data_IF_950599417822
#
_entry.id   IF_950599417822
#
_cell.length_a   1.000
_cell.length_b   1.000
_cell.length_c   1.000
_cell.angle_alpha   90.00
_cell.angle_beta   90.00
_cell.angle_gamma   90.00
#
_symmetry.space_group_name_H-M   'P 1'
#
loop_
_entity.id
_entity.type
_entity.pdbx_description
1 polymer ?
#
# COMPACT_ATOMS: atom_id res chain seq x y z
N UNK A 1 2.63 -0.77 19.09
CA UNK A 1 3.71 -0.39 18.52
C UNK A 1 3.88 0.83 17.72
N UNK A 2 4.21 1.86 18.07
CA UNK A 2 4.47 3.10 17.42
C UNK A 2 5.45 3.30 16.40
N UNK A 3 5.31 3.28 15.84
CA UNK A 3 6.15 3.91 14.42
C UNK A 3 6.53 4.92 14.03
N UNK A 4 7.51 5.67 14.66
CA UNK A 4 8.77 6.40 14.10
C UNK A 4 8.55 7.32 12.69
N UNK A 5 7.83 8.33 11.90
CA UNK A 5 8.02 8.97 10.70
C UNK A 5 9.36 9.10 10.56
N UNK A 6 9.82 8.36 9.15
CA UNK A 6 10.64 9.29 8.63
C UNK A 6 11.21 10.23 7.94
N UNK A 7 12.05 11.58 8.25
CA UNK A 7 12.26 12.47 7.48
C UNK A 7 12.29 12.38 6.21
N UNK A 8 12.58 13.60 5.26
CA UNK A 8 12.31 13.22 4.09
C UNK A 8 13.45 13.39 3.24
N UNK A 9 14.65 13.37 4.73
CA UNK A 9 16.39 13.29 4.68
C UNK A 9 16.33 11.55 5.10
N UNK A 10 15.68 11.02 5.44
CA UNK A 10 16.28 9.64 5.55
C UNK A 10 15.56 8.29 4.58
N UNK A 11 14.33 9.60 4.10
CA UNK A 11 13.39 8.32 3.06
C UNK A 11 14.52 8.58 1.96
N UNK A 12 14.68 9.94 2.02
CA UNK A 12 16.26 9.33 0.67
C UNK A 12 17.40 8.99 0.81
N UNK A 13 18.00 9.10 2.27
CA UNK A 13 19.72 8.36 2.57
C UNK A 13 18.68 6.94 2.22
N UNK A 14 17.88 6.58 2.56
CA UNK A 14 17.83 5.11 2.74
C UNK A 14 17.20 4.17 1.49
N UNK A 15 16.66 5.53 0.44
CA UNK A 15 16.46 4.47 -0.99
C UNK A 15 17.76 4.72 -1.57
N UNK A 16 18.47 5.58 -1.48
CA UNK A 16 20.11 5.26 -2.69
C UNK A 16 20.79 4.60 -1.45
N UNK A 17 20.58 4.20 -0.54
CA UNK A 17 21.55 2.84 0.57
C UNK A 17 20.86 1.68 0.15
N UNK A 18 19.62 1.32 -0.23
CA UNK A 18 18.82 0.34 -0.87
C UNK A 18 19.48 0.16 -2.36
N UNK A 19 19.52 0.92 -3.09
CA UNK A 19 20.04 0.95 -4.54
C UNK A 19 21.33 0.82 -4.39
N UNK A 20 22.12 1.00 -3.75
CA UNK A 20 23.69 0.74 -3.14
C UNK A 20 23.74 -0.52 -2.61
N UNK A 21 23.14 -1.22 -1.67
CA UNK A 21 23.47 -2.55 -1.41
C UNK A 21 22.97 -3.65 -2.66
N UNK A 22 22.81 -3.49 -3.51
CA UNK A 22 22.92 -4.04 -5.26
C UNK A 22 24.13 -3.73 -5.86
N UNK A 23 24.97 -4.71 -5.87
CA UNK A 23 26.14 -4.46 -7.22
C UNK A 23 25.40 -4.87 -8.03
N UNK A 24 24.35 -5.58 -9.33
CA UNK A 24 23.95 -5.82 -10.38
C UNK A 24 22.08 -5.90 -10.25
N UNK A 25 21.54 -5.53 -10.92
CA UNK A 25 20.23 -6.13 -11.22
C UNK A 25 19.92 -7.66 -10.70
N UNK A 26 20.46 -8.46 -11.34
CA UNK A 26 20.20 -9.93 -10.65
C UNK A 26 20.46 -9.86 -8.96
N UNK A 27 21.05 -9.30 -8.22
CA UNK A 27 20.98 -8.85 -6.81
C UNK A 27 20.29 -8.59 -6.69
N UNK A 28 19.51 -7.23 -6.89
CA UNK A 28 17.73 -7.23 -6.52
C UNK A 28 16.94 -7.92 -6.67
N UNK A 29 17.12 -8.75 -8.32
CA UNK A 29 16.08 -9.61 -8.14
C UNK A 29 15.66 -10.91 -7.33
N UNK A 30 17.48 -11.56 -6.55
CA UNK A 30 17.48 -12.05 -6.18
C UNK A 30 16.87 -11.92 -4.53
N UNK A 31 17.12 -10.51 -3.84
CA UNK A 31 16.17 -10.01 -3.13
C UNK A 31 14.52 -9.89 -3.18
N UNK A 32 14.20 -9.35 -3.89
CA UNK A 32 12.63 -9.57 -4.08
C UNK A 32 12.52 -10.84 -4.24
N UNK A 33 13.07 -11.87 -4.66
CA UNK A 33 12.54 -13.44 -4.53
C UNK A 33 12.48 -13.46 -3.04
N UNK A 34 13.18 -13.14 -2.12
CA UNK A 34 13.46 -13.50 -0.93
C UNK A 34 11.63 -12.36 0.30
N UNK A 35 11.79 -11.27 -0.16
CA UNK A 35 10.87 -10.26 -0.11
C UNK A 35 9.36 -11.13 -0.64
N UNK A 36 9.59 -11.04 -1.55
CA UNK A 36 8.02 -11.30 -2.16
C UNK A 36 7.29 -12.47 -0.97
N UNK A 37 8.39 -13.65 -1.14
CA UNK A 37 8.27 -14.95 -0.25
C UNK A 37 7.69 -14.41 1.67
N UNK A 38 8.48 -13.47 1.98
CA UNK A 38 8.26 -12.93 2.96
C UNK A 38 7.11 -12.07 3.77
N UNK A 39 6.48 -11.59 2.63
CA UNK A 39 5.39 -10.80 2.50
C UNK A 39 3.83 -11.70 1.97
N UNK A 40 4.01 -12.89 1.85
CA UNK A 40 3.38 -14.05 1.74
C UNK A 40 2.80 -14.56 0.22
N UNK A 41 3.39 -14.34 -0.74
CA UNK A 41 3.57 -14.98 -2.52
C UNK A 41 4.18 -15.88 -2.19
N UNK A 42 3.43 -16.86 -3.03
CA UNK A 42 3.67 -18.49 -3.47
C UNK A 42 4.53 -18.75 -4.31
N UNK A 43 4.88 -19.67 -4.81
CA UNK A 43 5.65 -19.96 -5.66
C UNK A 43 6.48 -18.92 -6.77
N UNK A 44 7.64 -18.31 -5.40
CA UNK A 44 8.30 -17.24 -6.10
C UNK A 44 9.53 -18.06 -6.87
N UNK A 45 9.82 -17.89 -8.11
CA UNK A 45 10.59 -18.08 -9.01
C UNK A 45 11.49 -16.82 -9.76
N UNK A 46 12.82 -16.57 -9.30
CA UNK A 46 13.16 -16.05 -10.22
C UNK A 46 13.46 -16.52 -11.69
N UNK A 47 13.41 -15.85 -13.13
CA UNK A 47 13.64 -16.43 -14.05
C UNK A 47 15.29 -16.51 -14.85
N UNK A 48 15.44 -17.16 -15.73
CA UNK A 48 16.99 -17.31 -16.30
C UNK A 48 17.02 -15.78 -17.18
N UNK A 49 18.11 -15.60 -16.94
CA UNK A 49 18.65 -14.44 -18.22
C UNK A 49 18.55 -14.14 -19.74
N UNK A 50 18.35 -15.78 -20.31
CA UNK A 50 18.20 -15.65 -21.63
C UNK A 50 16.64 -16.28 -21.82
N UNK A 51 15.96 -15.26 -22.78
CA UNK A 51 14.58 -15.52 -23.29
C UNK A 51 13.81 -15.11 -22.54
N UNK A 52 13.60 -14.38 -20.88
CA UNK A 52 12.87 -14.21 -19.91
C UNK A 52 11.78 -13.24 -21.16
N UNK A 53 11.73 -12.21 -21.79
CA UNK A 53 10.93 -11.72 -22.80
C UNK A 53 10.99 -10.31 -21.44
N UNK A 54 11.78 -10.12 -20.41
CA UNK A 54 11.37 -8.87 -19.54
C UNK A 54 10.72 -9.07 -17.93
N UNK A 55 10.73 -10.52 -17.84
CA UNK A 55 10.04 -11.29 -16.92
C UNK A 55 10.64 -11.63 -15.92
N UNK A 56 11.41 -11.02 -14.79
CA UNK A 56 12.51 -11.36 -13.88
C UNK A 56 12.11 -12.46 -13.16
N UNK A 57 10.47 -12.43 -12.66
CA UNK A 57 10.15 -13.25 -11.25
C UNK A 57 8.49 -13.62 -11.79
N UNK A 58 7.97 -14.42 -11.34
CA UNK A 58 6.54 -14.95 -11.33
C UNK A 58 6.46 -15.20 -9.65
N UNK A 59 5.30 -15.04 -9.00
CA UNK A 59 4.92 -16.05 -8.13
C UNK A 59 3.23 -15.77 -7.67
N UNK A 60 2.99 -16.44 -7.18
CA UNK A 60 1.47 -16.73 -7.10
C UNK A 60 0.86 -16.22 -5.66
N UNK A 61 -0.62 -16.20 -5.39
CA UNK A 61 -1.20 -15.89 -4.33
C UNK A 61 -2.37 -16.66 -4.34
N UNK A 62 -2.45 -17.53 -3.28
CA UNK A 62 -4.05 -18.60 -3.59
C UNK A 62 -4.81 -17.51 -2.80
N UNK A 63 -6.15 -17.71 -3.21
CA UNK A 63 -7.24 -17.28 -2.71
C UNK A 63 -7.87 -18.01 -1.59
N UNK A 64 -9.62 -18.33 -1.81
CA UNK A 64 -9.96 -19.21 -1.02
C UNK A 64 -9.89 -20.51 -0.51
N UNK A 65 -10.21 -20.57 -2.54
CA UNK A 65 -10.48 -22.32 -3.02
C UNK A 65 -8.66 -23.04 -2.90
N UNK A 66 -9.15 -23.94 -2.17
CA UNK A 66 -8.49 -25.08 -2.01
C UNK A 66 -7.57 -25.81 -3.05
N UNK A 67 -8.69 -25.77 -4.19
CA UNK A 67 -8.23 -26.65 -5.50
C UNK A 67 -7.61 -25.60 -6.04
N UNK A 68 -7.45 -24.19 -5.78
CA UNK A 68 -6.54 -23.11 -6.33
C UNK A 68 -6.99 -22.69 -7.64
N UNK A 69 -8.59 -22.48 -8.12
CA UNK A 69 -9.23 -22.04 -8.96
C UNK A 69 -8.93 -20.34 -9.37
N UNK A 70 -8.68 -19.62 -7.76
CA UNK A 70 -9.16 -18.61 -7.86
C UNK A 70 -7.16 -17.79 -7.45
N UNK A 71 -6.75 -18.91 -7.49
CA UNK A 71 -5.00 -18.29 -7.28
C UNK A 71 -4.38 -17.25 -8.61
N UNK A 72 -4.49 -16.05 -8.17
CA UNK A 72 -4.00 -15.07 -8.75
C UNK A 72 -2.59 -15.08 -9.09
N UNK A 73 -1.72 -14.96 -10.74
CA UNK A 73 -0.44 -15.25 -10.86
C UNK A 73 0.04 -13.65 -11.03
N UNK A 74 1.17 -13.17 -10.57
CA UNK A 74 2.08 -12.36 -10.79
C UNK A 74 2.92 -12.36 -11.80
N UNK A 75 3.35 -11.13 -12.81
CA UNK A 75 4.56 -11.28 -13.39
C UNK A 75 5.24 -9.94 -12.75
N UNK A 76 6.89 -10.41 -13.14
CA UNK A 76 6.73 -9.47 -11.83
C UNK A 76 8.26 -9.00 -13.06
N UNK A 77 8.61 -7.40 -13.08
CA UNK A 77 9.47 -6.91 -13.53
C UNK A 77 10.61 -6.04 -12.82
N UNK A 78 11.65 -6.19 -12.85
CA UNK A 78 12.51 -5.49 -11.82
C UNK A 78 13.86 -4.57 -12.02
N UNK A 79 13.81 -3.63 -11.71
CA UNK A 79 14.34 -2.64 -12.37
C UNK A 79 15.55 -1.77 -11.28
N UNK A 80 16.37 -2.35 -10.87
CA UNK A 80 17.76 -1.54 -10.10
C UNK A 80 17.74 0.00 -11.09
N UNK A 81 17.48 0.88 -11.01
CA UNK A 81 17.61 2.43 -11.21
C UNK A 81 18.27 3.09 -10.12
N UNK A 82 19.06 3.78 -10.10
CA UNK A 82 19.53 5.07 -9.62
C UNK A 82 18.46 6.13 -9.27
N UNK A 83 17.87 6.47 -8.07
CA UNK A 83 17.04 6.99 -7.62
C UNK A 83 16.67 8.48 -8.59
N UNK A 84 17.81 8.81 -9.43
CA UNK A 84 17.27 10.11 -10.09
C UNK A 84 16.40 9.86 -12.04
N UNK A 85 17.57 8.18 -11.74
CA UNK A 85 16.72 7.78 -13.32
C UNK A 85 15.45 7.29 -13.22
N UNK A 86 14.63 8.17 -13.60
CA UNK A 86 13.03 7.83 -13.70
C UNK A 86 12.32 6.43 -14.80
N UNK A 87 12.06 5.52 -14.41
CA UNK A 87 10.99 4.42 -15.32
C UNK A 87 10.38 4.88 -16.15
N UNK A 88 10.50 4.64 -17.67
CA UNK A 88 9.54 5.16 -19.11
C UNK A 88 8.50 4.39 -18.72
N UNK A 89 7.75 5.15 -19.86
CA UNK A 89 6.46 4.67 -20.45
C UNK A 89 6.61 3.14 -21.38
N UNK A 90 7.53 3.34 -22.15
CA UNK A 90 7.76 1.73 -22.89
C UNK A 90 8.32 0.85 -21.95
N UNK A 91 9.24 1.40 -20.92
CA UNK A 91 9.32 -0.14 -19.78
C UNK A 91 8.14 -0.83 -19.67
N UNK A 92 6.84 -0.34 -19.23
CA UNK A 92 5.41 -0.57 -18.77
C UNK A 92 4.62 -1.47 -19.69
N UNK A 93 5.11 -0.60 -20.82
CA UNK A 93 4.29 -1.16 -22.13
C UNK A 93 5.12 -2.36 -22.84
N UNK A 94 6.24 -2.41 -22.42
CA UNK A 94 7.11 -3.63 -22.66
C UNK A 94 6.50 -5.12 -21.92
N UNK A 95 6.49 -4.57 -20.77
CA UNK A 95 6.13 -5.87 -19.48
C UNK A 95 4.69 -5.66 -20.25
N UNK A 96 3.46 -5.21 -20.13
CA UNK A 96 2.40 -5.85 -20.45
C UNK A 96 2.52 -6.66 -22.01
N UNK A 97 3.40 -6.21 -22.82
CA UNK A 97 3.44 -6.48 -24.54
C UNK A 97 3.79 -8.30 -23.73
N UNK A 98 4.99 -8.52 -22.92
CA UNK A 98 5.69 -9.42 -22.70
C UNK A 98 4.48 -10.68 -21.50
N UNK A 99 3.88 -10.28 -20.90
CA UNK A 99 2.45 -10.96 -19.80
C UNK A 99 1.70 -11.78 -20.43
N UNK A 100 1.76 -11.11 -22.38
CA UNK A 100 0.50 -12.10 -23.03
C UNK A 100 0.09 -13.40 -23.04
N UNK A 101 1.53 -14.15 -22.71
CA UNK A 101 2.00 -15.76 -22.86
C UNK A 101 2.45 -16.07 -21.96
N UNK A 102 2.40 -17.64 -21.33
CA UNK A 102 3.32 -18.26 -20.34
C UNK A 102 4.53 -18.73 -21.41
N UNK A 103 5.62 -19.34 -20.32
CA UNK A 103 6.64 -19.38 -21.11
C UNK A 103 6.57 -20.52 -22.37
N UNK A 104 5.09 -21.52 -22.36
CA UNK A 104 4.97 -22.26 -22.92
C UNK A 104 4.24 -21.72 -24.58
N UNK A 105 4.40 -20.26 -24.32
CA UNK A 105 3.24 -19.65 -25.71
C UNK A 105 1.61 -19.27 -25.42
N UNK A 106 1.35 -20.26 -24.37
CA UNK A 106 -0.41 -20.32 -24.03
C UNK A 106 -0.91 -19.13 -23.75
N UNK A 107 -1.86 -18.09 -23.94
CA UNK A 107 -2.45 -16.88 -23.81
C UNK A 107 -2.70 -17.64 -22.35
N UNK A 108 -2.28 -16.17 -21.35
CA UNK A 108 -2.46 -16.16 -20.05
C UNK A 108 -4.01 -15.79 -19.60
N UNK A 109 -4.67 -17.05 -18.95
CA UNK A 109 -6.25 -16.68 -18.78
C UNK A 109 -5.73 -15.89 -17.83
N UNK A 110 -7.44 -14.52 -17.70
CA UNK A 110 -7.56 -13.01 -16.81
C UNK A 110 -7.08 -13.17 -15.39
N UNK A 111 -6.70 -14.28 -14.83
CA UNK A 111 -6.24 -14.18 -13.61
C UNK A 111 -4.72 -13.91 -13.20
N UNK A 112 -4.25 -13.01 -14.05
CA UNK A 112 -2.86 -12.36 -13.61
C UNK A 112 -2.44 -10.98 -13.52
N UNK A 113 -1.84 -10.35 -12.63
CA UNK A 113 -1.45 -9.01 -12.17
C UNK A 113 -0.05 -8.90 -12.41
N UNK A 114 0.46 -7.81 -13.32
CA UNK A 114 1.67 -7.65 -14.14
C UNK A 114 2.37 -6.45 -12.26
N UNK A 115 3.59 -6.52 -11.98
CA UNK A 115 3.94 -5.76 -11.28
C UNK A 115 5.65 -5.23 -12.02
N UNK A 116 5.84 -3.90 -11.55
CA UNK A 116 6.96 -3.22 -12.02
C UNK A 116 7.45 -3.03 -10.82
N UNK A 117 8.68 -3.54 -10.50
CA UNK A 117 9.29 -2.67 -9.00
C UNK A 117 10.41 -2.23 -9.71
N UNK A 118 11.02 -1.16 -8.86
CA UNK A 118 12.23 -0.16 -9.01
C UNK A 118 12.28 0.09 -7.68
N UNK A 119 13.65 0.34 -7.61
CA UNK A 119 15.04 1.10 -6.67
C UNK A 119 14.53 2.79 -7.00
N UNK A 120 13.96 3.28 -8.14
CA UNK A 120 13.51 4.65 -8.56
C UNK A 120 12.38 4.90 -7.98
N UNK A 121 11.71 5.52 -9.39
CA UNK A 121 10.28 6.09 -9.37
C UNK A 121 10.06 6.47 -10.91
N UNK A 122 8.81 6.70 -10.99
CA UNK A 122 8.54 6.02 -12.25
C UNK A 122 7.85 7.74 -12.79
N UNK A 123 8.05 7.73 -14.14
CA UNK A 123 7.51 9.14 -14.99
C UNK A 123 6.01 9.45 -15.08
N UNK A 124 4.83 10.46 -15.19
CA UNK A 124 3.58 10.20 -15.37
C UNK A 124 3.47 9.25 -16.81
N UNK A 125 3.83 9.45 -17.61
CA UNK A 125 3.85 8.74 -18.91
C UNK A 125 3.61 7.58 -18.53
N UNK A 126 4.55 6.92 -17.40
CA UNK A 126 4.64 5.71 -16.93
C UNK A 126 3.34 4.97 -16.05
N UNK A 127 3.29 5.98 -15.28
CA UNK A 127 1.98 5.69 -14.48
C UNK A 127 0.53 5.92 -15.04
N UNK A 128 0.41 6.74 -16.12
CA UNK A 128 -0.55 6.39 -17.31
C UNK A 128 -0.86 5.36 -17.98
N UNK A 129 0.79 4.67 -18.16
CA UNK A 129 0.81 3.87 -19.23
C UNK A 129 0.20 2.52 -18.42
N UNK A 130 0.31 2.80 -17.16
CA UNK A 130 -0.07 1.15 -15.86
C UNK A 130 -1.70 1.25 -16.05
N UNK A 131 -2.00 2.51 -15.60
CA UNK A 131 -3.61 2.72 -15.94
C UNK A 131 -4.41 2.40 -16.88
N UNK A 132 -3.52 2.62 -18.11
CA UNK A 132 -3.85 2.72 -19.53
C UNK A 132 -5.40 1.19 -19.87
N UNK A 133 -4.93 0.10 -19.77
CA UNK A 133 -5.56 -1.05 -20.11
C UNK A 133 -6.29 -1.97 -18.72
N UNK A 134 -7.34 -1.40 -18.25
CA UNK A 134 -7.82 -2.74 -17.14
C UNK A 134 -7.42 -4.33 -17.65
N UNK A 135 -7.98 -4.61 -18.40
CA UNK A 135 -7.78 -6.01 -18.61
C UNK A 135 -6.33 -6.52 -18.42
N UNK A 136 -5.26 -5.74 -18.17
CA UNK A 136 -4.07 -6.07 -18.50
C UNK A 136 -2.95 -5.55 -16.98
N UNK A 137 -4.17 -5.26 -15.36
CA UNK A 137 -3.82 -4.68 -14.38
C UNK A 137 -2.26 -4.68 -14.31
N UNK A 138 -1.35 -3.28 -13.77
CA UNK A 138 -0.16 -3.55 -13.74
C UNK A 138 -0.17 -2.64 -12.54
N UNK A 139 0.49 -3.08 -11.77
CA UNK A 139 0.97 -2.85 -10.29
C UNK A 139 2.39 -2.29 -10.23
N UNK A 140 2.30 -0.76 -9.86
CA UNK A 140 3.93 -0.42 -9.68
C UNK A 140 3.93 -0.04 -8.61
N UNK A 141 5.37 -0.15 -8.21
CA UNK A 141 5.98 -0.42 -6.93
C UNK A 141 7.67 0.53 -7.25
N UNK A 142 7.35 1.60 -6.50
CA UNK A 142 8.75 2.43 -6.39
C UNK A 142 9.56 2.21 -5.35
N UNK A 143 10.83 2.93 -5.32
CA UNK A 143 12.01 2.80 -4.11
C UNK A 143 11.15 2.98 -2.97
N UNK A 144 10.11 4.29 -3.26
CA UNK A 144 9.92 4.92 -1.68
C UNK A 144 9.03 3.81 -1.29
N UNK A 145 7.68 3.44 -1.93
CA UNK A 145 6.65 2.16 -1.93
C UNK A 145 7.14 0.91 -1.29
N UNK A 146 8.42 0.57 -1.91
CA UNK A 146 9.05 -0.77 -1.43
C UNK A 146 10.14 -0.90 -0.28
N UNK A 147 11.06 0.33 0.12
CA UNK A 147 11.24 0.94 1.38
C UNK A 147 10.37 0.76 2.45
N UNK A 148 8.63 1.36 2.39
CA UNK A 148 8.00 1.38 3.11
C UNK A 148 7.61 0.06 3.31
N UNK A 149 7.68 -0.84 2.67
CA UNK A 149 7.26 -2.49 2.42
C UNK A 149 8.12 -3.38 3.36
N UNK A 150 9.02 -2.80 3.21
CA UNK A 150 10.24 -3.76 4.27
C UNK A 150 10.20 -3.45 5.27
N UNK A 151 10.03 -1.39 5.73
CA UNK A 151 9.84 -1.40 7.10
C UNK A 151 8.67 -2.26 8.03
N UNK A 152 7.51 -2.59 7.02
CA UNK A 152 6.19 -2.71 7.55
C UNK A 152 6.45 -4.37 8.03
N UNK A 153 7.34 -5.03 7.01
CA UNK A 153 7.62 -6.46 7.08
C UNK A 153 8.98 -6.98 7.91
N UNK A 154 9.46 -5.33 8.60
CA UNK A 154 10.56 -6.36 9.17
C UNK A 154 11.81 -6.80 8.33
N UNK A 155 11.97 -6.13 6.62
CA UNK A 155 12.94 -7.04 6.07
C UNK A 155 14.08 -6.07 5.68
N UNK A 156 15.63 -6.45 6.05
CA UNK A 156 16.46 -5.47 6.12
C UNK A 156 16.53 -4.50 7.25
N UNK A 157 15.07 -4.48 8.41
CA UNK A 157 15.96 -3.55 9.29
C UNK A 157 15.98 -4.15 10.75
N UNK A 158 16.80 -3.52 11.47
CA UNK A 158 16.67 -4.03 12.88
C UNK A 158 16.23 -3.13 13.80
N UNK A 159 15.40 -3.57 14.93
CA UNK A 159 14.53 -2.88 15.96
C UNK A 159 15.32 -3.31 17.12
N UNK A 160 15.61 -2.12 18.13
CA UNK A 160 15.88 -2.12 19.45
C UNK A 160 14.94 -1.60 20.23
N UNK A 161 13.84 -2.49 21.21
CA UNK A 161 12.95 -2.37 21.69
C UNK A 161 13.90 -0.92 22.96
N UNK A 162 12.94 -0.13 23.52
CA UNK A 162 13.61 0.55 23.99
C UNK A 162 12.28 1.09 24.95
N UNK A 163 12.19 0.74 26.55
CA UNK A 163 11.06 1.28 27.43
C UNK A 163 11.04 2.47 27.49
N UNK A 164 9.72 2.77 27.47
CA UNK A 164 9.38 4.39 27.61
C UNK A 164 8.76 4.43 28.74
N UNK A 165 8.73 4.97 29.92
CA UNK A 165 8.89 5.59 31.42
C UNK A 165 7.40 6.28 31.30
N UNK A 166 7.50 7.59 29.95
CA UNK A 166 6.66 8.61 30.16
C UNK A 166 5.77 7.93 28.71
N UNK A 167 5.72 7.15 28.36
CA UNK A 167 4.60 6.65 27.43
C UNK A 167 3.62 5.58 28.81
N UNK A 168 4.14 4.63 29.22
CA UNK A 168 3.58 4.15 30.58
C UNK A 168 3.09 4.87 31.40
N UNK A 169 3.15 6.09 31.75
CA UNK A 169 2.54 6.88 32.76
C UNK A 169 1.45 7.72 32.18
N UNK A 170 1.56 7.84 31.06
CA UNK A 170 0.48 8.57 29.82
C UNK A 170 -0.68 7.44 29.54
N UNK A 171 0.10 6.00 29.79
CA UNK A 171 -1.48 5.18 29.39
C UNK A 171 -1.81 4.87 30.85
N UNK A 172 -1.46 4.70 31.82
CA UNK A 172 -1.89 5.27 33.33
C UNK A 172 -2.82 6.02 33.15
N UNK A 173 -2.96 7.26 33.11
CA UNK A 173 -3.60 8.61 33.06
C UNK A 173 -4.81 8.16 32.39
N UNK A 174 -4.65 8.05 31.11
CA UNK A 174 -5.66 7.79 29.94
C UNK A 174 -6.92 6.85 30.69
N UNK A 175 -6.55 5.56 31.46
CA UNK A 175 -7.37 4.65 32.09
C UNK A 175 -7.97 5.08 33.47
N UNK A 176 -7.17 5.88 34.12
CA UNK A 176 -7.41 6.39 35.33
C UNK A 176 -8.64 7.84 35.30
N UNK A 177 -8.78 7.77 34.05
CA UNK A 177 -9.87 9.14 33.32
C UNK A 177 -11.28 8.45 32.60
N UNK A 178 -11.31 7.26 32.44
CA UNK A 178 -12.15 6.31 31.64
C UNK A 178 -13.63 5.97 31.83
N UNK A 179 -13.41 6.22 33.40
CA UNK A 179 -14.68 5.84 34.23
C UNK A 179 -15.73 6.71 34.35
N UNK A 180 -16.45 7.27 32.36
CA UNK A 180 -17.86 7.75 32.69
C UNK A 180 -18.07 7.77 31.27
N UNK A 181 -19.57 6.99 30.84
CA UNK A 181 -20.02 7.15 30.11
C UNK A 181 -19.78 6.60 28.74
N UNK A 182 -19.83 4.48 28.97
CA UNK A 182 -19.87 4.00 27.58
C UNK A 182 -21.53 4.15 26.86
N UNK A 183 -21.58 4.86 25.62
CA UNK A 183 -23.07 4.39 25.60
C UNK A 183 -22.74 3.62 24.62
N UNK A 184 -23.21 2.41 24.63
CA UNK A 184 -23.56 1.33 23.97
C UNK A 184 -24.70 1.95 22.65
N UNK A 185 -24.32 2.29 21.69
CA UNK A 185 -25.82 2.06 20.91
C UNK A 185 -25.00 1.33 19.50
N UNK A 186 -25.92 0.28 19.11
CA UNK A 186 -25.61 -0.90 18.23
C UNK A 186 -25.35 0.26 17.10
N UNK A 187 -24.76 0.55 16.47
CA UNK A 187 -25.26 1.24 14.95
C UNK A 187 -24.55 0.27 13.94
N UNK A 188 -25.60 0.45 13.44
CA UNK A 188 -25.46 -0.73 12.38
C UNK A 188 -24.31 -0.38 10.87
N UNK A 189 -23.00 -0.18 11.25
CA UNK A 189 -21.97 -0.44 10.28
C UNK A 189 -21.77 -0.95 9.04
N UNK A 190 -21.97 -0.68 7.97
CA UNK A 190 -21.90 -1.42 6.07
C UNK A 190 -20.24 -1.64 6.14
N UNK A 191 -19.27 -1.44 6.77
CA UNK A 191 -18.03 -2.11 6.78
C UNK A 191 -17.05 -1.20 7.79
N UNK A 192 -16.04 -2.40 8.25
CA UNK A 192 -14.95 -2.01 9.06
C UNK A 192 -13.24 -2.20 7.90
N UNK A 193 -12.84 -1.39 8.54
CA UNK A 193 -11.00 -1.55 7.65
C UNK A 193 -10.19 -0.75 8.97
N UNK A 194 -9.12 -1.69 8.75
CA UNK A 194 -8.12 -0.88 9.81
C UNK A 194 -7.40 -0.19 8.81
N UNK A 195 -6.99 1.32 9.52
CA UNK A 195 -5.94 2.35 8.94
C UNK A 195 -4.92 2.21 9.25
N UNK A 196 -3.91 1.11 8.20
CA UNK A 196 -2.66 0.61 8.09
C UNK A 196 -1.44 2.33 8.30
N UNK A 197 -0.53 1.46 9.01
CA UNK A 197 0.62 2.28 9.50
C UNK A 197 0.94 3.34 8.01
N UNK A 198 1.21 2.56 6.75
CA UNK A 198 1.17 3.16 5.64
C UNK A 198 -0.04 3.84 4.89
N UNK A 199 -1.35 3.84 5.67
CA UNK A 199 -2.76 4.67 4.81
C UNK A 199 -1.90 6.33 5.97
N UNK A 200 -1.43 6.03 7.07
CA UNK A 200 -0.91 7.25 8.16
C UNK A 200 0.13 7.93 7.46
N UNK A 201 1.10 7.10 6.92
CA UNK A 201 2.35 8.27 6.53
C UNK A 201 1.60 8.52 5.20
N UNK A 202 0.98 8.16 3.73
CA UNK A 202 0.33 8.39 3.08
C UNK A 202 -0.63 9.31 3.21
N UNK A 203 -0.62 9.84 4.07
CA UNK A 203 -2.10 10.67 4.39
C UNK A 203 -2.94 10.54 3.49
N UNK A 204 -3.74 9.60 3.72
CA UNK A 204 -4.87 9.05 3.00
C UNK A 204 -5.66 8.14 4.34
N UNK A 205 -7.09 7.98 3.63
CA UNK A 205 -7.79 7.35 3.94
C UNK A 205 -8.49 6.56 2.76
N UNK A 206 -8.01 4.91 3.27
CA UNK A 206 -8.96 3.85 1.96
C UNK A 206 -10.38 3.93 1.89
N UNK A 207 -11.25 4.56 0.98
CA UNK A 207 -12.55 3.78 0.37
C UNK A 207 -12.66 2.38 0.44
N UNK A 208 -13.47 1.82 1.23
CA UNK A 208 -14.27 0.19 1.25
C UNK A 208 -14.94 0.39 -0.06
N UNK A 209 -14.85 -0.82 -0.91
CA UNK A 209 -15.74 -0.75 -2.24
C UNK A 209 -16.66 -0.78 -1.83
N UNK A 210 -17.49 -1.20 -1.07
CA UNK A 210 -18.82 -1.10 -1.10
C UNK A 210 -19.46 0.47 -0.94
N UNK A 211 -18.67 0.98 -0.10
CA UNK A 211 -18.89 2.56 -0.21
C UNK A 211 -18.45 3.70 -1.31
N UNK A 212 -17.38 2.71 -1.81
CA UNK A 212 -16.66 3.57 -3.57
C UNK A 212 -18.00 3.47 -4.44
N UNK A 213 -18.97 2.20 -4.55
CA UNK A 213 -19.46 1.95 -5.44
C UNK A 213 -21.43 3.04 -5.28
N UNK A 214 -21.12 3.75 -4.32
CA UNK A 214 -21.97 4.40 -3.63
C UNK A 214 -21.81 6.69 -4.21
N UNK A 215 -20.49 6.58 -4.70
CA UNK A 215 -19.87 7.52 -4.73
C UNK A 215 -19.98 7.81 -6.82
N UNK A 216 -20.42 9.02 -7.08
CA UNK A 216 -20.53 9.49 -8.29
C UNK A 216 -19.22 9.52 -9.24
N UNK A 217 -18.88 8.65 -10.31
CA UNK A 217 -17.65 8.67 -10.74
C UNK A 217 -16.94 10.68 -11.03
N UNK A 218 -17.66 11.34 -11.48
CA UNK A 218 -17.12 12.39 -11.62
C UNK A 218 -16.88 13.40 -10.50
N UNK A 219 -16.95 12.98 -9.41
CA UNK A 219 -17.17 13.48 -8.03
C UNK A 219 -15.48 13.71 -7.58
N UNK A 220 -14.99 15.23 -7.50
CA UNK A 220 -13.42 15.13 -6.80
C UNK A 220 -13.28 14.78 -5.38
N UNK A 221 -14.62 15.03 -5.22
CA UNK A 221 -14.58 15.19 -3.61
C UNK A 221 -15.60 14.47 -3.42
N UNK A 222 -15.70 14.60 -1.29
CA UNK A 222 -17.10 13.56 -0.81
C UNK A 222 -17.29 14.81 0.45
N UNK A 223 -18.57 14.64 0.39
CA UNK A 223 -18.52 15.53 1.54
C UNK A 223 -19.13 14.11 2.80
N UNK A 224 -18.05 13.94 3.83
CA UNK A 224 -18.00 12.80 5.10
C UNK A 224 -18.43 13.33 6.37
N UNK A 225 -18.73 12.77 7.33
CA UNK A 225 -18.85 13.06 8.92
C UNK A 225 -17.93 12.32 9.11
N UNK A 226 -16.48 12.76 9.93
CA UNK A 226 -15.72 12.21 10.63
C UNK A 226 -15.98 12.21 12.44
N UNK A 227 -16.42 11.15 13.05
CA UNK A 227 -16.60 11.62 14.15
C UNK A 227 -17.13 12.19 14.55
N UNK A 228 -18.49 12.70 14.27
CA UNK A 228 -19.22 13.72 14.41
C UNK A 228 -19.33 14.75 13.43
N UNK A 229 -17.83 15.08 12.96
CA UNK A 229 -17.74 16.24 12.45
C UNK A 229 -17.78 16.26 10.46
N UNK A 230 -18.60 17.00 10.24
CA UNK A 230 -18.90 17.14 8.37
C UNK A 230 -17.69 18.20 7.70
N UNK A 231 -16.87 17.46 7.03
CA UNK A 231 -16.11 17.68 6.07
C UNK A 231 -16.08 17.22 4.52
N UNK A 232 -15.56 18.19 3.76
CA UNK A 232 -15.24 18.29 2.06
C UNK A 232 -14.62 18.09 2.07
N UNK A 233 -14.09 16.48 1.66
CA UNK A 233 -12.45 16.23 1.51
C UNK A 233 -12.23 15.65 0.29
N UNK A 234 -10.96 15.67 -0.44
CA UNK A 234 -10.58 15.61 -1.69
C UNK A 234 -10.27 13.35 -1.85
N UNK A 235 -11.04 13.48 -3.00
CA UNK A 235 -11.37 11.89 -3.41
C UNK A 235 -10.03 11.86 -4.32
N UNK A 236 -9.20 10.84 -4.36
CA UNK A 236 -8.35 10.74 -5.38
C UNK A 236 -9.16 10.18 -6.97
N UNK A 237 -8.25 10.46 -7.66
CA UNK A 237 -8.96 9.93 -9.45
C UNK A 237 -9.79 9.09 -9.40
N UNK A 238 -9.49 7.67 -8.51
CA UNK A 238 -9.53 6.62 -8.69
C UNK A 238 -10.82 5.98 -7.68
N UNK A 239 -11.03 7.39 -7.05
CA UNK A 239 -11.98 6.98 -5.79
C UNK A 239 -11.29 5.85 -4.59
N UNK A 240 -10.01 5.29 -4.72
CA UNK A 240 -10.23 4.40 -3.71
C UNK A 240 -9.41 5.04 -2.62
N UNK A 241 -9.68 5.94 -2.29
CA UNK A 241 -9.19 6.44 -0.86
C UNK A 241 -9.67 8.23 -1.02
N UNK A 242 -9.20 8.78 0.15
CA UNK A 242 -9.77 10.47 0.40
C UNK A 242 -8.81 10.90 1.21
N UNK A 243 -8.28 12.23 0.56
CA UNK A 243 -7.09 12.81 0.66
C UNK A 243 -6.92 14.26 1.28
N UNK A 244 -6.26 14.69 2.43
CA UNK A 244 -6.35 15.83 3.05
C UNK A 244 -6.78 15.25 4.48
N UNK A 245 -6.31 14.07 4.77
CA UNK A 245 -6.88 13.65 6.38
C UNK A 245 -6.06 14.08 7.58
N UNK A 246 -4.60 14.85 7.20
CA UNK A 246 -3.68 14.99 8.07
C UNK A 246 -4.48 15.41 9.50
N UNK A 247 -4.80 16.07 9.27
CA UNK A 247 -5.65 17.13 10.56
C UNK A 247 -6.68 16.37 11.81
N UNK A 248 -7.69 15.64 10.44
CA UNK A 248 -8.33 14.44 10.97
C UNK A 248 -7.69 13.05 11.43
N UNK A 249 -6.04 12.61 11.31
CA UNK A 249 -5.43 11.96 11.81
C UNK A 249 -4.71 12.14 13.20
N UNK A 250 -4.28 13.51 13.42
CA UNK A 250 -3.85 14.08 14.77
C UNK A 250 -5.22 14.19 15.67
N UNK A 251 -6.52 14.39 15.19
CA UNK A 251 -7.84 14.67 16.28
C UNK A 251 -8.32 13.61 16.67
N UNK A 252 -8.07 12.56 15.72
CA UNK A 252 -8.54 10.74 15.76
C UNK A 252 -7.00 10.25 17.04
N UNK A 253 -5.78 11.07 17.16
CA UNK A 253 -4.72 10.47 17.60
C UNK A 253 -4.07 9.39 17.17
N UNK A 254 -4.16 9.30 15.53
CA UNK A 254 -2.98 8.27 14.60
C UNK A 254 -1.71 9.56 14.24
N UNK A 255 -1.69 10.47 14.63
CA UNK A 255 -0.84 11.07 14.15
C UNK A 255 0.09 11.79 15.78
N UNK A 256 0.76 11.16 16.26
CA UNK A 256 0.90 12.20 17.51
C UNK A 256 2.05 13.54 17.75
N UNK A 257 1.85 14.27 18.73
CA UNK A 257 2.98 15.28 18.51
C UNK A 257 4.06 15.06 17.89
N UNK A 258 4.79 13.91 18.54
CA UNK A 258 5.93 13.53 18.07
C UNK A 258 5.89 12.69 16.27
N UNK A 259 5.61 13.11 15.90
CA UNK A 259 5.02 12.11 14.46
C UNK A 259 5.03 10.71 14.62
N UNK A 260 4.79 9.96 15.76
CA UNK A 260 4.93 8.62 15.31
C UNK A 260 3.05 8.10 15.38
N UNK A 261 3.45 6.62 15.22
CA UNK A 261 1.78 6.88 14.67
C UNK A 261 1.23 4.86 15.33
N UNK A 262 0.11 5.75 15.21
CA UNK A 262 -1.35 4.54 16.07
C UNK A 262 -1.83 4.07 15.56
N UNK A 263 -2.52 2.95 15.02
CA UNK A 263 -3.00 2.51 13.84
C UNK A 263 -4.10 1.94 14.51
N UNK A 264 -5.44 2.71 13.72
CA UNK A 264 -6.85 2.59 14.63
C UNK A 264 -7.74 1.65 13.44
N UNK A 265 -9.11 1.92 13.50
CA UNK A 265 -9.85 1.32 12.94
C UNK A 265 -11.28 2.26 12.30
N UNK A 266 -11.75 2.47 11.20
CA UNK A 266 -12.45 2.86 10.25
C UNK A 266 -13.37 1.99 10.47
N UNK A 267 -15.04 2.42 10.42
CA UNK A 267 -16.30 2.05 10.70
C UNK A 267 -17.35 2.23 9.50
N UNK A 268 -17.72 2.07 8.49
CA UNK A 268 -18.69 3.28 8.03
C UNK A 268 -19.77 3.02 7.88
N UNK A 269 -20.61 4.35 7.61
CA UNK A 269 -21.96 3.66 7.15
C UNK A 269 -22.37 5.07 6.29
N UNK A 270 -23.37 4.65 5.73
CA UNK A 270 -24.34 5.24 4.61
C UNK A 270 -25.59 5.64 5.48
N UNK A 271 -25.89 7.05 5.81
CA UNK A 271 -27.35 7.17 6.24
C UNK A 271 -27.90 8.70 5.44
N UNK A 272 -29.12 8.28 4.61
CA UNK A 272 -29.72 9.86 4.36
C UNK A 272 -28.53 9.82 3.49
N UNK A 273 -28.28 9.53 2.22
CA UNK A 273 -27.36 9.57 1.20
C UNK A 273 -26.01 10.28 2.03
N UNK A 274 -25.77 10.48 3.33
CA UNK A 274 -24.52 11.20 3.83
C UNK A 274 -23.61 10.14 4.31
N UNK A 275 -22.17 10.28 3.67
CA UNK A 275 -21.02 8.88 4.20
C UNK A 275 -20.60 9.91 5.52
N UNK A 276 -20.69 8.59 6.59
CA UNK A 276 -20.26 8.73 8.33
C UNK A 276 -19.16 7.68 8.14
N UNK A 277 -17.68 8.11 9.18
CA UNK A 277 -16.56 7.11 9.45
C UNK A 277 -16.58 7.51 10.81
N UNK A 278 -16.47 6.81 11.34
CA UNK A 278 -15.85 6.17 13.29
C UNK A 278 -14.94 6.00 13.28
N UNK A 279 -13.76 6.63 13.58
CA UNK A 279 -12.41 6.15 13.69
C UNK A 279 -12.17 5.98 15.40
N UNK A 280 -11.83 4.69 15.58
CA UNK A 280 -11.63 4.52 16.96
C UNK A 280 -9.97 3.50 17.19
#
# INVERSE_FOLDING_TARGET
MIYLELSTSDEKNYIERLYKSFARGRDFELFLNHFLKKIGFQEVVTTKYVGDNGIDLTCSRPGIDLQGIDTMNYYVQAKRYKPTNKVQAKEIRDLKGSTKRDKQGNVLNNNYINVFITTSSFTKGAINEAESNPNMPTILIDGKTLLNMCIDNGVAFSYKPVFDEDMLKEILKKYSQSNSTVTNNSDDYLVERNITANDIRARILIIPQIIRNSIDDNNSSVNVEINGQFQTLNLDKSHRYIGGVTQIYKDCGLINDDNSFVQKKSKWKIKDDKLIVNIE
#
